data_IF_821912851802
#
_entry.id   IF_821912851802
#
_cell.length_a   1.000
_cell.length_b   1.000
_cell.length_c   1.000
_cell.angle_alpha   90.00
_cell.angle_beta   90.00
_cell.angle_gamma   90.00
#
_symmetry.space_group_name_H-M   'P 1'
#
loop_
_entity.id
_entity.type
_entity.pdbx_description
1 polymer ?
#
# COMPACT_ATOMS: atom_id res chain seq x y z
N UNK A 1 5.42 -19.83 11.61
CA UNK A 1 5.88 -18.37 11.12
C UNK A 1 5.42 -17.07 10.44
N UNK A 2 4.95 -16.56 10.65
CA UNK A 2 4.50 -15.14 10.04
C UNK A 2 5.54 -14.16 9.62
N UNK A 3 6.07 -14.01 8.09
CA UNK A 3 6.90 -13.63 7.43
C UNK A 3 5.82 -12.23 7.23
N UNK A 4 5.63 -11.46 7.84
CA UNK A 4 4.97 -10.18 7.71
C UNK A 4 5.91 -9.34 6.85
N UNK A 5 5.85 -9.76 5.63
CA UNK A 5 6.39 -8.59 4.63
C UNK A 5 5.57 -7.28 5.33
N UNK A 6 5.96 -6.34 5.62
CA UNK A 6 5.62 -5.02 6.28
C UNK A 6 6.00 -3.76 5.39
N UNK A 7 5.25 -3.81 3.93
CA UNK A 7 5.11 -3.36 2.95
C UNK A 7 5.21 -2.20 3.16
N UNK A 8 5.59 -0.84 2.58
CA UNK A 8 5.52 0.54 2.64
C UNK A 8 4.40 0.66 2.31
N UNK A 9 3.63 1.51 2.60
CA UNK A 9 2.36 1.68 2.23
C UNK A 9 2.42 2.69 1.41
N UNK A 10 2.97 3.64 0.72
CA UNK A 10 3.76 4.70 -0.41
C UNK A 10 3.61 3.90 -1.36
N UNK A 11 4.89 2.60 -1.05
CA UNK A 11 5.06 2.23 -2.19
C UNK A 11 4.53 1.14 -2.99
N UNK A 12 3.07 0.84 -2.44
CA UNK A 12 1.57 -0.16 -2.82
C UNK A 12 1.20 -0.24 -4.01
N UNK A 13 0.69 1.48 -3.86
CA UNK A 13 0.47 1.66 -5.33
C UNK A 13 0.91 1.21 -6.66
N UNK A 14 2.42 1.64 -6.69
CA UNK A 14 3.03 1.37 -7.58
C UNK A 14 3.77 -0.29 -7.58
N UNK A 15 3.86 -1.02 -6.35
CA UNK A 15 4.08 -2.36 -6.66
C UNK A 15 2.66 -3.08 -7.52
N UNK A 16 1.55 -2.57 -7.02
CA UNK A 16 -0.11 -3.13 -7.78
C UNK A 16 0.03 -2.70 -8.99
N UNK A 17 0.86 -1.64 -9.41
CA UNK A 17 0.64 -1.35 -11.26
C UNK A 17 1.82 -2.39 -12.01
N UNK A 18 2.91 -2.77 -10.91
CA UNK A 18 3.79 -3.41 -11.47
C UNK A 18 3.10 -5.11 -11.34
N UNK A 19 3.11 -5.23 -10.33
CA UNK A 19 2.38 -6.71 -10.77
C UNK A 19 0.93 -6.93 -11.70
N UNK A 20 0.69 -5.80 -11.60
CA UNK A 20 -0.70 -5.81 -12.87
C UNK A 20 0.02 -5.95 -14.64
N UNK A 21 1.32 -5.22 -14.95
CA UNK A 21 1.86 -4.91 -15.64
C UNK A 21 2.74 -6.49 -15.88
N UNK A 22 2.91 -6.99 -15.28
CA UNK A 22 3.41 -8.46 -15.38
C UNK A 22 2.22 -9.41 -15.37
N UNK A 23 1.40 -9.15 -15.08
CA UNK A 23 0.07 -10.32 -15.14
C UNK A 23 -0.65 -10.10 -16.91
N UNK A 24 -0.33 -8.73 -17.32
CA UNK A 24 -0.47 -8.80 -18.36
C UNK A 24 0.80 -9.36 -19.56
N UNK A 25 2.24 -9.89 -19.27
CA UNK A 25 2.83 -10.11 -19.88
C UNK A 25 3.41 -11.66 -19.30
N UNK A 26 2.25 -12.09 -18.54
CA UNK A 26 2.48 -13.41 -18.46
C UNK A 26 1.44 -13.84 -19.47
N UNK A 27 0.60 -12.97 -19.57
CA UNK A 27 -0.76 -13.83 -21.35
C UNK A 27 -0.19 -14.05 -21.95
N UNK A 28 1.02 -12.66 -22.61
CA UNK A 28 1.81 -13.35 -23.44
C UNK A 28 2.39 -14.32 -23.78
N UNK A 29 2.98 -14.47 -22.66
CA UNK A 29 3.76 -15.76 -22.74
C UNK A 29 3.16 -16.95 -23.02
N UNK A 30 1.80 -17.24 -21.94
CA UNK A 30 0.98 -18.08 -21.96
C UNK A 30 0.77 -18.48 -23.94
N UNK A 31 0.74 -17.24 -24.47
CA UNK A 31 0.20 -16.97 -25.91
C UNK A 31 1.11 -17.63 -26.75
N UNK A 32 2.49 -17.58 -26.61
CA UNK A 32 3.42 -18.18 -27.36
C UNK A 32 3.94 -19.74 -26.82
N UNK A 33 3.33 -20.12 -25.27
CA UNK A 33 3.84 -21.56 -25.01
C UNK A 33 2.18 -22.44 -25.45
N UNK A 34 1.39 -22.01 -25.70
CA UNK A 34 0.20 -22.19 -25.99
C UNK A 34 0.70 -22.44 -28.29
N UNK A 35 1.35 -21.45 -28.88
CA UNK A 35 1.80 -21.90 -30.42
C UNK A 35 2.29 -22.36 -30.06
N UNK A 36 3.96 -22.89 -28.92
CA UNK A 36 5.16 -23.70 -28.96
C UNK A 36 4.61 -24.84 -28.91
N UNK A 37 3.13 -25.37 -28.19
CA UNK A 37 2.61 -26.63 -28.12
C UNK A 37 1.58 -27.02 -29.14
N UNK A 38 1.23 -25.81 -30.00
CA UNK A 38 -0.05 -26.32 -31.26
C UNK A 38 0.79 -26.57 -32.54
N UNK A 39 2.11 -25.66 -32.38
CA UNK A 39 3.00 -25.38 -33.83
C UNK A 39 4.17 -25.97 -33.57
N UNK A 40 4.70 -27.23 -32.97
CA UNK A 40 5.48 -27.26 -32.35
C UNK A 40 6.73 -27.42 -33.59
N UNK A 41 8.17 -26.97 -33.37
CA UNK A 41 9.16 -26.26 -34.14
C UNK A 41 9.62 -27.97 -35.08
N UNK A 42 9.70 -27.81 -36.30
CA UNK A 42 10.37 -29.03 -36.78
C UNK A 42 10.60 -28.15 -38.41
N UNK A 43 11.63 -28.64 -38.67
CA UNK A 43 12.57 -28.38 -39.69
C UNK A 43 13.47 -29.53 -41.15
N UNK A 44 13.00 -31.01 -40.07
CA UNK A 44 13.55 -31.82 -40.41
C UNK A 44 12.72 -33.47 -40.95
N UNK A 45 12.55 -34.10 -41.73
CA UNK A 45 12.10 -35.50 -41.39
C UNK A 45 12.45 -36.65 -40.76
N UNK A 46 13.65 -36.12 -40.61
CA UNK A 46 14.72 -37.16 -39.76
C UNK A 46 14.01 -37.61 -38.46
N UNK A 47 13.64 -38.99 -37.79
CA UNK A 47 13.14 -39.00 -36.32
C UNK A 47 13.39 -38.32 -35.39
N UNK A 48 15.24 -37.46 -35.08
CA UNK A 48 15.51 -36.97 -34.62
C UNK A 48 14.54 -35.50 -34.36
N UNK A 49 14.71 -34.58 -35.49
CA UNK A 49 13.85 -33.69 -35.90
C UNK A 49 12.08 -33.68 -35.34
N UNK A 50 12.02 -34.84 -35.41
CA UNK A 50 9.72 -35.17 -35.41
C UNK A 50 10.06 -35.44 -33.58
N UNK A 51 11.33 -36.27 -32.89
CA UNK A 51 11.46 -36.41 -31.76
C UNK A 51 11.39 -34.95 -30.76
N UNK A 52 12.44 -34.30 -31.74
CA UNK A 52 12.64 -32.82 -30.71
C UNK A 52 11.80 -31.97 -30.68
N UNK A 53 10.46 -32.11 -32.04
CA UNK A 53 9.48 -31.00 -31.91
C UNK A 53 8.50 -31.72 -30.98
N UNK A 54 8.35 -32.97 -30.96
CA UNK A 54 7.13 -33.80 -30.17
C UNK A 54 7.62 -33.34 -28.73
N UNK A 55 8.99 -33.49 -28.15
CA UNK A 55 9.23 -32.86 -26.76
C UNK A 55 9.39 -31.69 -26.37
N UNK A 56 9.21 -30.96 -27.45
CA UNK A 56 8.83 -29.35 -26.97
C UNK A 56 7.31 -28.75 -27.11
N UNK A 57 6.74 -29.61 -27.59
CA UNK A 57 5.28 -29.37 -27.59
C UNK A 57 4.99 -30.16 -26.24
N UNK A 58 5.32 -31.34 -25.65
CA UNK A 58 5.33 -31.57 -24.31
C UNK A 58 5.46 -30.74 -23.24
N UNK A 59 6.87 -30.04 -23.23
CA UNK A 59 7.15 -28.94 -22.13
C UNK A 59 6.56 -27.96 -22.05
N UNK A 60 5.78 -27.59 -23.40
CA UNK A 60 4.92 -26.30 -23.54
C UNK A 60 3.88 -26.38 -23.13
N UNK A 61 3.19 -27.26 -23.44
CA UNK A 61 1.50 -27.84 -23.06
C UNK A 61 0.91 -29.06 -22.39
N UNK A 62 2.11 -30.15 -21.79
CA UNK A 62 1.42 -30.91 -21.45
C UNK A 62 0.60 -30.78 -19.92
N UNK A 63 -0.14 -31.10 -20.10
CA UNK A 63 -1.45 -31.18 -19.00
C UNK A 63 -0.58 -31.28 -17.40
N UNK A 64 0.05 -32.60 -17.32
CA UNK A 64 0.71 -32.76 -16.50
C UNK A 64 1.48 -31.47 -15.27
N UNK A 65 1.88 -31.73 -14.47
CA UNK A 65 3.08 -30.76 -13.60
C UNK A 65 4.08 -30.90 -13.71
N UNK A 66 4.67 -29.11 -14.43
CA UNK A 66 6.21 -28.63 -15.30
C UNK A 66 6.14 -28.54 -16.61
N UNK A 67 4.73 -28.37 -17.18
CA UNK A 67 4.50 -28.12 -18.15
C UNK A 67 4.45 -26.15 -18.56
N UNK A 68 5.15 -26.04 -19.10
CA UNK A 68 5.16 -24.48 -19.58
C UNK A 68 3.85 -23.83 -19.54
N UNK A 69 2.68 -24.31 -19.76
CA UNK A 69 1.37 -23.58 -19.46
C UNK A 69 0.72 -23.79 -18.22
N UNK A 70 1.59 -24.68 -17.59
CA UNK A 70 0.72 -24.89 -16.03
C UNK A 70 1.50 -23.88 -15.41
N UNK A 71 2.68 -23.96 -15.55
CA UNK A 71 3.61 -23.46 -14.61
C UNK A 71 3.09 -21.95 -14.55
N UNK A 72 2.86 -21.49 -15.77
CA UNK A 72 2.48 -19.89 -16.43
C UNK A 72 0.96 -19.59 -15.29
N UNK A 73 0.11 -20.20 -15.46
CA UNK A 73 -1.59 -20.11 -15.09
C UNK A 73 -0.87 -20.37 -13.51
N UNK A 74 -0.48 -21.16 -12.69
CA UNK A 74 -0.32 -21.46 -11.61
C UNK A 74 0.49 -19.81 -10.84
N UNK A 75 1.42 -19.34 -12.09
CA UNK A 75 2.18 -18.12 -11.23
C UNK A 75 0.66 -16.27 -11.73
N UNK A 76 -0.11 -17.32 -13.08
CA UNK A 76 -0.98 -15.70 -13.32
C UNK A 76 -2.04 -16.08 -11.72
N UNK A 77 -2.22 -16.72 -11.38
CA UNK A 77 -3.02 -16.60 -9.81
C UNK A 77 -2.62 -16.51 -8.74
N UNK A 78 -1.10 -17.11 -8.98
CA UNK A 78 -0.21 -16.41 -7.49
C UNK A 78 0.07 -14.80 -7.64
N UNK A 79 0.08 -13.90 -8.87
CA UNK A 79 0.22 -12.53 -9.17
C UNK A 79 -1.09 -12.12 -8.76
N UNK A 80 -2.30 -12.71 -9.34
CA UNK A 80 -4.14 -12.24 -8.83
C UNK A 80 -4.22 -11.96 -7.70
N UNK A 81 -3.88 -13.03 -6.85
CA UNK A 81 -3.95 -13.33 -5.19
C UNK A 81 -2.73 -12.14 -4.87
N UNK A 82 -2.23 -11.92 -5.12
CA UNK A 82 -1.10 -10.86 -4.65
C UNK A 82 -1.57 -9.47 -4.84
N UNK A 83 -2.01 -9.10 -5.84
CA UNK A 83 -2.89 -7.90 -6.29
C UNK A 83 -3.68 -7.56 -5.20
N UNK A 84 -5.07 -8.85 -5.20
CA UNK A 84 -6.18 -8.11 -4.26
C UNK A 84 -5.79 -8.29 -2.72
N UNK A 85 -4.74 -8.93 -2.47
CA UNK A 85 -3.79 -8.60 -0.98
C UNK A 85 -3.27 -7.44 -0.93
N UNK A 86 -3.07 -6.55 -1.95
CA UNK A 86 -2.32 -5.48 -1.48
C UNK A 86 -3.02 -4.48 -1.84
N UNK A 87 -4.29 -4.49 -2.43
CA UNK A 87 -5.41 -3.57 -2.68
C UNK A 87 -6.31 -3.37 -1.49
N UNK A 88 -6.46 -4.86 -0.85
CA UNK A 88 -6.87 -4.96 0.21
C UNK A 88 -6.02 -4.03 1.65
N UNK A 89 -4.86 -4.10 1.47
CA UNK A 89 -3.60 -3.67 2.63
C UNK A 89 -3.88 -2.28 2.09
N UNK A 90 -3.93 -1.43 1.08
CA UNK A 90 -3.92 -0.16 0.79
C UNK A 90 -5.22 0.59 1.37
N UNK A 91 -6.15 -0.20 1.08
CA UNK A 91 -7.43 0.11 1.67
C UNK A 91 -7.53 0.04 3.17
N UNK A 92 -6.94 -0.70 4.04
CA UNK A 92 -6.71 -0.87 5.38
C UNK A 92 -5.88 0.50 5.60
N UNK A 93 -4.95 1.09 4.80
CA UNK A 93 -3.68 1.91 5.08
C UNK A 93 -4.70 3.02 4.84
N UNK A 94 -5.45 3.61 3.88
CA UNK A 94 -5.94 5.01 3.76
C UNK A 94 -7.37 4.66 5.07
N UNK A 95 -8.20 4.02 5.03
CA UNK A 95 -9.17 3.97 5.94
C UNK A 95 -8.85 4.07 7.28
N UNK A 96 -7.03 3.53 7.51
CA UNK A 96 -6.42 3.95 9.17
C UNK A 96 -5.89 5.78 9.12
N UNK A 97 -5.56 6.13 7.74
CA UNK A 97 -4.98 7.46 7.31
C UNK A 97 -6.28 8.44 7.98
N UNK A 98 -7.61 7.98 7.24
CA UNK A 98 -8.74 8.88 7.52
C UNK A 98 -9.14 8.98 8.96
N UNK A 99 -9.61 7.64 9.71
CA UNK A 99 -9.89 8.00 11.16
C UNK A 99 -8.54 8.66 11.95
N UNK A 100 -7.44 9.04 11.88
CA UNK A 100 -6.76 9.39 12.72
C UNK A 100 -6.75 11.17 11.57
N UNK A 101 -6.67 11.36 10.74
CA UNK A 101 -7.00 12.99 10.74
C UNK A 101 -7.51 13.63 12.46
N UNK A 102 -6.86 14.51 12.77
CA UNK A 102 -7.27 14.98 13.58
C UNK A 102 -7.95 16.49 13.00
N UNK A 103 -9.07 16.24 13.44
CA UNK A 103 -10.06 17.62 13.02
C UNK A 103 -9.49 18.59 13.22
N UNK A 104 -9.29 19.70 11.76
CA UNK A 104 -9.00 20.45 12.22
C UNK A 104 -10.02 21.69 13.09
N UNK A 105 -9.42 21.80 14.21
CA UNK A 105 -10.11 22.27 15.18
C UNK A 105 -9.48 24.13 14.92
N UNK A 106 -10.12 24.80 13.72
CA UNK A 106 -10.20 26.15 14.17
C UNK A 106 -10.78 26.83 15.02
N UNK A 107 -9.40 27.09 16.31
CA UNK A 107 -9.59 27.45 17.30
C UNK A 107 -10.04 29.00 17.16
N UNK A 108 -11.40 28.92 17.31
CA UNK A 108 -11.35 31.04 17.22
C UNK A 108 -10.92 31.07 18.31
N UNK A 109 -9.65 32.13 18.70
CA UNK A 109 -8.81 32.87 19.62
C UNK A 109 -10.22 33.24 20.43
N UNK A 110 -10.35 32.36 21.71
CA UNK A 110 -11.03 32.78 22.69
C UNK A 110 -10.03 33.93 23.36
N UNK A 111 -11.39 35.25 23.29
CA UNK A 111 -10.41 36.44 24.05
C UNK A 111 -10.55 35.96 25.51
N UNK A 112 -9.10 35.44 25.77
CA UNK A 112 -8.98 35.54 26.61
C UNK A 112 -8.86 36.81 27.65
N UNK A 113 -10.14 37.50 28.32
CA UNK A 113 -9.82 38.73 29.36
C UNK A 113 -8.41 38.56 29.98
N UNK A 114 -7.24 39.10 29.81
CA UNK A 114 -5.85 38.60 30.65
C UNK A 114 -6.79 38.76 32.13
N UNK A 115 -6.22 37.98 32.55
CA UNK A 115 -6.69 37.86 33.98
C UNK A 115 -5.56 38.90 34.63
N UNK A 116 -5.69 40.03 35.37
CA UNK A 116 -5.25 41.12 35.83
C UNK A 116 -3.42 40.72 36.03
N UNK A 117 -2.23 41.69 35.65
CA UNK A 117 -1.08 41.24 36.46
C UNK A 117 -0.82 41.28 37.50
N UNK A 118 0.13 40.93 37.78
CA UNK A 118 0.48 41.11 39.22
C UNK A 118 0.81 41.92 39.85
N UNK A 119 1.34 43.36 39.12
CA UNK A 119 1.57 44.68 39.20
C UNK A 119 0.15 45.59 39.29
N UNK A 120 -0.68 45.01 38.14
CA UNK A 120 -2.44 45.32 38.77
C UNK A 120 -3.20 45.05 39.69
N UNK A 121 -2.80 44.24 39.91
CA UNK A 121 -3.63 43.93 41.48
C UNK A 121 -2.59 44.58 42.54
N UNK A 122 -1.43 44.65 42.58
CA UNK A 122 -0.16 45.57 43.65
C UNK A 122 -1.23 46.64 43.43
N UNK A 123 -1.21 47.56 42.37
CA UNK A 123 -1.53 48.82 42.57
C UNK A 123 -3.30 48.82 42.74
N UNK A 124 -3.90 48.71 42.24
CA UNK A 124 -5.75 48.36 43.44
C UNK A 124 -5.36 47.97 44.82
N UNK A 125 -4.57 47.20 45.39
CA UNK A 125 -4.04 46.97 46.63
C UNK A 125 -4.18 48.67 47.54
N UNK A 126 -2.59 49.03 46.91
CA UNK A 126 -2.36 50.24 47.10
C UNK A 126 -3.17 51.70 47.12
N UNK A 127 -4.32 51.79 46.20
CA UNK A 127 -5.13 52.27 45.85
C UNK A 127 -5.96 52.37 46.77
N UNK A 128 -6.01 51.70 47.51
CA UNK A 128 -7.12 51.35 48.66
C UNK A 128 -6.64 51.49 50.62
N UNK A 129 -5.39 52.53 50.30
CA UNK A 129 -5.38 52.62 51.64
C UNK A 129 -5.46 54.31 52.02
N UNK A 130 -6.89 54.02 53.13
CA UNK A 130 -7.16 55.09 53.87
C UNK A 130 -6.43 55.92 54.60
N UNK A 131 -6.56 57.05 54.48
CA UNK A 131 -5.87 58.79 54.81
C UNK A 131 -6.54 58.71 55.89
N UNK A 132 -5.76 58.56 56.86
CA UNK A 132 -5.53 59.90 58.24
C UNK A 132 -7.00 60.07 59.19
N UNK A 133 -6.09 59.49 60.47
CA UNK A 133 -6.32 60.93 61.48
C UNK A 133 -7.78 60.56 62.25
N UNK A 134 -8.19 60.57 63.48
CA UNK A 134 -7.46 61.58 64.97
C UNK A 134 -7.96 60.71 66.08
N UNK A 135 -7.04 60.77 67.10
CA UNK A 135 -6.81 60.81 68.55
C UNK A 135 -8.11 60.70 69.70
N UNK A 136 -6.99 59.89 70.39
CA UNK A 136 -7.72 60.69 72.07
C UNK A 136 -7.67 60.29 73.39
N UNK A 137 -6.84 60.49 74.15
CA UNK A 137 -7.16 60.41 75.41
C UNK A 137 -6.26 58.95 76.59
#
# INVERSE_FOLDING_TARGET
MRDSYEVDPELLPQAIADLKYAFIELHKLRERASDLAQNPPGQGDDEVSLNSGTQLSRIAGDPSKGSLIHTINAYQDAIASTIDKFEQMLAAYLNLEDVNQIPEFEVTPTSHSTSPTYEERLQENLGRLPGNGNLAV
#
